data_IF_646284975506
#
_entry.id   IF_646284975506
#
_cell.length_a   1.000
_cell.length_b   1.000
_cell.length_c   1.000
_cell.angle_alpha   90.00
_cell.angle_beta   90.00
_cell.angle_gamma   90.00
#
_symmetry.space_group_name_H-M   'P 1'
#
loop_
_entity.id
_entity.type
_entity.pdbx_description
1 polymer ?
#
# COMPACT_ATOMS: atom_id res chain seq x y z
N UNK A 1 -0.61 -17.72 -15.45
CA UNK A 1 -1.31 -16.83 -15.22
C UNK A 1 -2.89 -16.88 -14.68
N UNK A 2 -3.34 -18.15 -15.25
CA UNK A 2 -4.76 -18.26 -15.24
C UNK A 2 -4.99 -19.05 -13.79
N UNK A 3 -4.17 -19.23 -12.51
CA UNK A 3 -4.43 -19.71 -11.32
C UNK A 3 -4.40 -18.61 -10.21
N UNK A 4 -4.11 -17.43 -10.94
CA UNK A 4 -3.78 -16.57 -9.91
C UNK A 4 -5.28 -15.91 -9.56
N UNK A 5 -6.10 -15.57 -8.01
CA UNK A 5 -7.01 -14.49 -8.11
C UNK A 5 -6.86 -13.11 -8.83
N UNK A 6 -8.30 -12.51 -8.57
CA UNK A 6 -8.00 -11.03 -9.15
C UNK A 6 -7.21 -9.98 -8.26
N UNK A 7 -7.49 -10.38 -7.02
CA UNK A 7 -6.76 -9.60 -5.78
C UNK A 7 -4.75 -10.25 -5.93
N UNK A 8 -4.59 -11.30 -6.57
CA UNK A 8 -3.21 -11.53 -6.40
C UNK A 8 -2.76 -11.03 -7.71
N UNK A 9 -3.38 -10.55 -8.65
CA UNK A 9 -3.19 -10.13 -9.87
C UNK A 9 -2.75 -8.51 -9.32
N UNK A 10 -3.76 -7.99 -8.94
CA UNK A 10 -3.44 -6.92 -8.45
C UNK A 10 -2.64 -6.10 -7.55
N UNK A 11 -2.20 -7.40 -6.67
CA UNK A 11 -1.00 -7.23 -6.06
C UNK A 11 0.03 -7.07 -7.09
N UNK A 12 0.79 -8.05 -7.99
CA UNK A 12 1.72 -8.23 -8.73
C UNK A 12 1.33 -7.33 -9.40
N UNK A 13 0.56 -6.85 -9.95
CA UNK A 13 0.30 -5.43 -10.56
C UNK A 13 0.81 -4.00 -10.02
N UNK A 14 0.56 -3.82 -8.92
CA UNK A 14 1.35 -2.90 -8.20
C UNK A 14 2.61 -2.69 -7.57
N UNK A 15 3.03 -3.96 -6.93
CA UNK A 15 4.17 -4.59 -7.04
C UNK A 15 4.99 -4.03 -8.35
N UNK A 16 4.48 -4.49 -9.67
CA UNK A 16 5.65 -4.70 -10.65
C UNK A 16 5.41 -2.86 -11.23
N UNK A 17 4.50 -2.15 -11.09
CA UNK A 17 4.35 -0.74 -11.57
C UNK A 17 5.73 0.18 -10.31
N UNK A 18 5.51 0.16 -8.95
CA UNK A 18 6.16 1.04 -8.24
C UNK A 18 7.52 0.13 -8.74
N UNK A 19 8.12 -0.77 -8.13
CA UNK A 19 9.47 -1.65 -8.79
C UNK A 19 9.80 -0.58 -9.99
N UNK A 20 8.88 -1.16 -11.40
CA UNK A 20 9.49 -0.01 -12.46
C UNK A 20 9.55 1.27 -12.72
N UNK A 21 8.96 1.73 -11.87
CA UNK A 21 9.23 3.49 -11.64
C UNK A 21 9.34 4.07 -10.80
N UNK A 22 9.68 3.45 -9.24
CA UNK A 22 10.36 4.04 -8.29
C UNK A 22 11.74 4.54 -8.05
N UNK A 23 12.33 5.95 -7.98
CA UNK A 23 13.78 5.96 -7.86
C UNK A 23 14.07 6.38 -6.66
N UNK A 24 15.25 6.55 -6.20
CA UNK A 24 16.01 6.82 -4.89
C UNK A 24 15.24 8.39 -4.89
N UNK A 25 14.56 8.51 -3.68
CA UNK A 25 13.79 9.16 -2.79
C UNK A 25 12.48 9.70 -3.61
N UNK A 26 11.79 9.28 -4.28
CA UNK A 26 10.60 9.21 -4.93
C UNK A 26 9.31 8.85 -4.10
N UNK A 27 8.48 9.53 -4.38
CA UNK A 27 6.86 9.68 -3.99
C UNK A 27 6.42 8.41 -4.20
N UNK A 28 5.63 7.34 -3.66
CA UNK A 28 4.52 6.20 -3.69
C UNK A 28 3.45 6.68 -3.80
N UNK A 29 2.48 7.48 -4.03
CA UNK A 29 1.00 7.72 -4.13
C UNK A 29 -0.12 6.48 -4.29
N UNK A 30 -0.77 5.90 -3.22
CA UNK A 30 -1.77 4.50 -3.53
C UNK A 30 -3.02 4.93 -3.06
N UNK A 31 -4.07 5.11 -3.73
CA UNK A 31 -5.52 5.50 -3.08
C UNK A 31 -6.12 3.75 -3.32
N UNK A 32 -6.14 3.76 -1.74
CA UNK A 32 -6.98 2.25 -1.28
C UNK A 32 -6.35 1.25 -1.64
N UNK A 33 -4.92 0.65 -1.50
CA UNK A 33 -4.10 -0.07 -2.09
C UNK A 33 -4.79 -1.94 -1.87
N UNK A 34 -5.59 -2.14 -0.71
CA UNK A 34 -6.52 -2.89 -0.57
C UNK A 34 -7.82 -3.13 -1.31
N UNK A 35 -8.40 -2.24 -2.56
CA UNK A 35 -9.38 -2.30 -3.19
C UNK A 35 -9.31 -4.15 -3.05
N UNK A 36 -10.84 -4.35 -3.21
CA UNK A 36 -10.78 -5.86 -3.49
C UNK A 36 -9.91 -7.32 -3.07
N UNK A 37 -8.74 -6.96 -2.16
CA UNK A 37 -8.21 -7.71 -1.42
C UNK A 37 -8.76 -8.76 -0.49
N UNK A 38 -8.45 -9.94 -0.04
CA UNK A 38 -8.97 -10.54 1.05
C UNK A 38 -8.37 -10.29 2.36
N UNK A 39 -8.41 -9.82 3.22
CA UNK A 39 -7.55 -9.61 4.69
C UNK A 39 -6.71 -10.31 4.81
N UNK A 40 -6.32 -11.31 4.42
CA UNK A 40 -5.05 -12.22 4.71
C UNK A 40 -4.13 -11.52 3.88
N UNK A 41 -4.10 -10.76 3.00
CA UNK A 41 -3.27 -10.61 1.75
C UNK A 41 -2.90 -8.90 2.05
N UNK A 42 -4.08 -8.22 2.77
CA UNK A 42 -3.87 -6.92 2.97
C UNK A 42 -2.08 -6.52 3.98
N UNK A 43 -1.74 -7.27 4.57
CA UNK A 43 -0.45 -6.89 5.26
C UNK A 43 0.38 -7.30 4.76
N UNK A 44 0.61 -8.53 3.77
CA UNK A 44 1.66 -8.85 3.09
C UNK A 44 2.08 -7.64 2.07
N UNK A 45 0.94 -7.00 1.29
CA UNK A 45 1.41 -6.19 0.36
C UNK A 45 1.59 -4.88 1.60
N UNK A 46 0.96 -4.37 2.22
CA UNK A 46 1.88 -3.27 3.28
C UNK A 46 3.13 -3.38 2.96
N UNK A 47 3.93 -4.46 3.57
CA UNK A 47 5.12 -5.24 4.33
C UNK A 47 6.04 -5.02 3.09
N UNK A 48 5.24 -5.44 1.59
CA UNK A 48 5.79 -5.18 0.30
C UNK A 48 6.27 -3.94 0.03
N UNK A 49 5.29 -3.09 0.14
CA UNK A 49 5.52 -1.84 -0.54
C UNK A 49 5.95 -1.12 0.82
N UNK A 50 6.44 -1.06 2.01
CA UNK A 50 6.81 -0.31 3.03
C UNK A 50 8.54 -0.92 3.14
N UNK A 51 9.14 -1.89 2.07
CA UNK A 51 9.96 -2.50 2.30
C UNK A 51 10.76 -1.71 1.20
N UNK A 52 9.65 -1.71 -0.24
CA UNK A 52 9.98 -0.89 -1.33
C UNK A 52 10.30 0.33 -1.33
N UNK A 53 9.77 0.86 -0.30
CA UNK A 53 9.97 2.52 -0.36
C UNK A 53 10.89 2.47 0.68
N UNK A 54 11.06 1.85 1.84
CA UNK A 54 12.69 2.22 2.37
C UNK A 54 13.67 2.03 1.80
N UNK A 55 14.15 0.78 1.39
CA UNK A 55 15.02 0.72 -0.03
C UNK A 55 15.79 1.51 -0.81
N UNK A 56 15.02 2.13 -1.38
CA UNK A 56 14.60 3.18 -2.06
C UNK A 56 14.71 5.10 -1.53
N UNK A 57 14.93 4.71 0.00
CA UNK A 57 14.72 6.11 0.95
C UNK A 57 13.03 7.17 0.44
N UNK A 58 12.61 6.51 -0.37
CA UNK A 58 10.70 6.89 -0.77
C UNK A 58 9.93 6.61 0.29
N UNK A 59 9.13 7.62 -0.21
CA UNK A 59 8.35 7.87 0.93
C UNK A 59 6.20 7.16 0.26
N UNK A 60 6.30 7.14 0.88
CA UNK A 60 4.74 6.03 1.12
C UNK A 60 3.51 6.56 1.50
N UNK A 61 2.29 7.28 0.46
CA UNK A 61 1.52 8.17 0.81
C UNK A 61 0.02 6.93 0.96
N UNK A 62 -0.66 6.58 1.82
CA UNK A 62 -1.97 5.46 1.14
C UNK A 62 -2.93 6.62 1.48
N UNK A 63 -4.03 5.95 1.08
CA UNK A 63 -5.49 6.86 1.69
C UNK A 63 -6.11 4.85 1.82
N UNK A 64 -6.92 5.24 2.85
CA UNK A 64 -7.91 3.72 2.81
C UNK A 64 -9.02 4.06 3.76
N UNK A 65 -10.14 3.37 3.47
CA UNK A 65 -11.19 3.31 4.67
C UNK A 65 -11.41 2.04 5.23
N UNK A 66 -10.35 1.29 5.24
CA UNK A 66 -9.80 -0.28 6.22
C UNK A 66 -9.65 0.46 7.51
N UNK A 67 -10.04 0.06 8.49
CA UNK A 67 -10.23 0.42 9.99
C UNK A 67 -8.11 -0.08 10.13
N UNK A 68 -7.95 -1.74 9.92
CA UNK A 68 -6.99 -2.44 10.38
C UNK A 68 -6.10 -1.70 9.84
N UNK A 69 -5.92 -1.05 8.29
CA UNK A 69 -4.63 -0.47 7.90
C UNK A 69 -4.20 1.25 8.58
N UNK A 70 -5.49 1.44 9.07
CA UNK A 70 -5.16 2.80 10.11
C UNK A 70 -4.55 2.72 11.41
N UNK A 71 -5.44 0.86 12.02
CA UNK A 71 -4.58 0.85 13.32
C UNK A 71 -2.91 0.62 13.17
N UNK A 72 -2.95 -0.41 11.41
CA UNK A 72 -1.31 -0.73 11.59
C UNK A 72 -0.19 0.69 12.07
N UNK A 73 -0.70 1.30 11.35
CA UNK A 73 0.03 3.08 11.11
C UNK A 73 -0.32 3.73 12.56
N UNK A 74 -1.45 4.21 12.95
CA UNK A 74 -1.91 4.94 14.29
C UNK A 74 -0.84 5.03 15.18
N UNK A 75 0.00 3.43 15.68
CA UNK A 75 1.26 2.89 16.76
C UNK A 75 1.69 3.37 16.32
N UNK A 76 2.66 3.79 15.10
CA UNK A 76 3.62 4.60 14.67
C UNK A 76 3.73 6.15 14.68
N UNK A 77 2.17 6.47 14.98
CA UNK A 77 2.53 7.93 14.94
C UNK A 77 2.18 8.60 13.38
N UNK A 78 1.81 7.51 12.28
CA UNK A 78 2.39 8.02 10.79
C UNK A 78 0.88 7.88 10.37
N UNK A 79 -0.06 8.17 11.04
CA UNK A 79 -1.61 8.71 10.23
C UNK A 79 -1.97 10.33 10.55
N UNK A 80 -1.96 10.38 9.30
CA UNK A 80 -2.63 12.03 9.61
C UNK A 80 -3.92 12.11 8.88
N UNK A 81 -5.14 12.41 9.56
CA UNK A 81 -6.43 13.08 9.76
C UNK A 81 -6.33 14.28 9.09
N UNK A 82 -7.12 14.23 7.47
CA UNK A 82 -7.43 15.34 6.69
C UNK A 82 -8.45 15.83 6.81
N UNK A 83 -9.18 15.57 8.18
CA UNK A 83 -10.40 16.25 8.64
C UNK A 83 -11.73 16.63 7.51
N UNK A 84 -11.94 15.69 6.90
CA UNK A 84 -13.16 15.67 5.61
C UNK A 84 -14.23 15.19 6.34
N UNK A 85 -15.07 15.74 6.82
CA UNK A 85 -16.52 15.47 6.82
C UNK A 85 -17.08 15.36 5.71
N UNK A 86 -17.20 13.37 5.30
CA UNK A 86 -18.09 13.42 4.63
C UNK A 86 -19.52 13.49 5.04
#
# INVERSE_FOLDING_TARGET
>A
MDELSSGEHQILIQIYLISRWLENGGIVMIDEPDLYLHPSMIHGLLGTLEYLTDKLNAQLIITSHNPDIWKRYEAQGLRISLGGSL
#
